data_IF_085319289137
#
_entry.id   IF_085319289137
#
_cell.length_a   1.000
_cell.length_b   1.000
_cell.length_c   1.000
_cell.angle_alpha   90.00
_cell.angle_beta   90.00
_cell.angle_gamma   90.00
#
_symmetry.space_group_name_H-M   'P 1'
#
loop_
_entity.id
_entity.type
_entity.pdbx_description
1 polymer ?
#
# COMPACT_ATOMS: atom_id res chain seq x y z
N UNK A 1 25.02 -11.46 -2.28
CA UNK A 1 24.35 -10.68 -2.01
C UNK A 1 24.14 -9.80 -3.37
N UNK A 2 22.94 -10.11 -4.57
CA UNK A 2 22.84 -9.23 -5.41
C UNK A 2 22.70 -7.46 -5.11
N UNK A 3 23.60 -7.09 -6.56
CA UNK A 3 23.42 -5.43 -6.65
C UNK A 3 21.63 -5.45 -6.82
N UNK A 4 20.36 -6.10 -6.77
CA UNK A 4 19.10 -5.84 -6.85
C UNK A 4 18.91 -5.90 -5.62
N UNK A 5 18.99 -6.93 -4.82
CA UNK A 5 18.55 -7.14 -3.24
C UNK A 5 19.06 -5.70 -2.71
N UNK A 6 20.20 -4.98 -2.84
CA UNK A 6 20.59 -3.52 -2.08
C UNK A 6 19.32 -2.61 -2.71
N UNK A 7 19.26 -2.78 -3.73
CA UNK A 7 18.48 -1.25 -4.48
C UNK A 7 16.82 -1.34 -3.56
N UNK A 8 16.12 -2.76 -3.77
CA UNK A 8 14.88 -2.70 -3.35
C UNK A 8 15.32 -2.88 -1.44
N UNK A 9 16.33 -3.08 -1.04
CA UNK A 9 16.30 -2.11 0.43
C UNK A 9 16.42 -1.23 1.05
N UNK A 10 16.99 -0.24 -0.11
CA UNK A 10 17.11 0.80 -0.36
C UNK A 10 16.09 1.58 -0.54
N UNK A 11 15.43 1.71 -1.36
CA UNK A 11 14.00 1.42 -1.94
C UNK A 11 12.49 1.81 -0.59
N UNK A 12 12.91 0.33 0.11
CA UNK A 12 12.24 0.15 1.23
C UNK A 12 12.14 1.07 2.18
N UNK A 13 13.56 1.40 2.49
CA UNK A 13 14.12 2.28 4.06
C UNK A 13 13.94 3.66 3.52
N UNK A 14 13.88 4.24 2.37
CA UNK A 14 13.47 5.30 1.79
C UNK A 14 12.01 5.53 2.41
N UNK A 15 11.34 5.02 1.33
CA UNK A 15 10.16 5.33 2.55
C UNK A 15 9.44 4.77 3.75
N UNK A 16 10.49 4.22 4.30
CA UNK A 16 10.30 4.08 5.79
C UNK A 16 10.39 5.46 6.65
N UNK A 17 12.04 6.10 5.71
CA UNK A 17 12.14 7.00 6.42
C UNK A 17 12.03 8.67 6.18
N UNK A 18 11.38 8.28 4.98
CA UNK A 18 11.09 9.35 4.34
C UNK A 18 9.53 9.10 3.90
N UNK A 19 8.41 8.89 4.26
CA UNK A 19 7.56 8.11 4.03
C UNK A 19 6.44 9.39 3.10
N UNK A 20 6.24 9.23 2.24
CA UNK A 20 5.18 9.55 1.21
C UNK A 20 3.84 9.73 1.75
N UNK A 21 2.79 11.26 1.59
CA UNK A 21 1.68 11.28 1.81
C UNK A 21 1.51 10.43 3.41
N UNK A 22 2.45 11.16 4.30
CA UNK A 22 2.40 10.34 5.54
C UNK A 22 1.61 12.07 6.53
N UNK A 23 0.00 12.32 7.00
CA UNK A 23 -0.31 12.95 7.68
C UNK A 23 -1.50 12.48 7.57
N UNK A 24 -2.54 13.77 7.33
CA UNK A 24 -3.98 13.50 7.57
C UNK A 24 -4.59 14.42 6.74
N UNK A 25 -5.95 14.65 6.07
CA UNK A 25 -6.30 15.03 5.21
C UNK A 25 -7.32 16.04 5.66
N UNK A 26 -8.07 16.87 5.71
CA UNK A 26 -8.84 17.85 6.12
C UNK A 26 -10.42 17.67 5.12
N UNK A 27 -11.22 17.84 6.26
CA UNK A 27 -12.59 17.86 5.40
C UNK A 27 -13.25 16.17 5.56
N UNK A 28 -14.60 16.06 4.56
CA UNK A 28 -15.07 14.49 4.43
C UNK A 28 -14.17 13.89 3.36
N UNK A 29 -13.14 13.62 4.59
CA UNK A 29 -12.10 12.53 4.07
C UNK A 29 -12.81 10.49 4.69
N UNK A 30 -12.89 10.10 3.86
CA UNK A 30 -13.30 8.55 4.18
C UNK A 30 -12.08 8.07 4.91
N UNK A 31 -12.39 7.79 5.84
CA UNK A 31 -11.26 6.99 7.23
C UNK A 31 -11.28 5.80 7.39
N UNK A 32 -10.33 5.02 7.45
CA UNK A 32 -10.15 3.52 7.38
C UNK A 32 -9.05 3.16 8.40
N UNK A 33 -9.38 2.04 10.22
CA UNK A 33 -8.62 2.00 10.71
C UNK A 33 -8.46 0.81 10.55
N UNK A 34 -7.14 0.30 10.32
CA UNK A 34 -6.96 -1.53 10.64
C UNK A 34 -5.67 -1.51 11.58
N UNK A 35 -5.24 -2.81 12.08
CA UNK A 35 -4.19 -3.00 12.81
C UNK A 35 -3.70 -4.29 12.21
N UNK A 36 -2.44 -4.81 12.19
CA UNK A 36 -1.70 -6.11 12.71
C UNK A 36 -1.49 -6.11 13.63
N UNK A 37 -2.46 -7.12 14.72
CA UNK A 37 -2.26 -7.83 15.76
C UNK A 37 -0.58 -8.50 16.11
N UNK A 38 -0.30 -9.24 15.08
CA UNK A 38 0.61 -10.48 14.57
C UNK A 38 1.97 -9.53 15.17
N UNK A 39 2.13 -8.02 14.44
CA UNK A 39 3.72 -7.25 14.53
C UNK A 39 3.52 -5.80 14.94
N UNK A 40 2.01 -5.41 15.88
CA UNK A 40 1.91 -4.61 15.99
C UNK A 40 1.05 -3.68 15.68
N UNK A 41 1.16 -3.32 14.16
CA UNK A 41 1.35 -2.63 13.19
C UNK A 41 -0.64 -2.09 13.10
N UNK A 42 -0.44 -0.75 12.79
CA UNK A 42 -1.52 0.27 12.66
C UNK A 42 -1.54 1.15 11.53
N UNK A 43 -2.54 1.10 11.00
CA UNK A 43 -2.61 2.15 9.76
C UNK A 43 -4.27 2.89 10.46
N UNK A 44 -3.82 4.24 9.79
CA UNK A 44 -5.08 5.35 9.54
C UNK A 44 -5.08 5.57 8.43
N UNK A 45 -5.74 5.07 7.17
CA UNK A 45 -6.06 5.97 6.00
C UNK A 45 -7.19 6.57 5.50
N UNK A 46 -6.57 7.52 5.30
CA UNK A 46 -7.25 8.54 4.68
C UNK A 46 -7.14 9.19 2.91
N UNK A 47 -8.60 8.83 2.53
CA UNK A 47 -8.69 9.43 1.17
C UNK A 47 -10.12 10.19 0.80
N UNK A 48 -9.47 10.89 -0.21
CA UNK A 48 -10.67 11.91 -0.81
C UNK A 48 -10.97 11.25 -2.37
N UNK A 49 -12.06 10.64 -2.31
CA UNK A 49 -12.91 9.66 -3.78
C UNK A 49 -13.86 11.08 -4.27
N UNK A 50 -13.49 11.26 -5.70
CA UNK A 50 -14.58 12.31 -5.98
C UNK A 50 -14.89 11.38 -7.54
N UNK A 51 -15.97 11.91 -8.15
CA UNK A 51 -16.25 10.95 -9.33
C UNK A 51 -15.55 9.58 -9.71
N UNK A 52 -15.06 8.39 -8.62
CA UNK A 52 -14.77 7.82 -8.65
C UNK A 52 -13.09 7.76 -8.92
N UNK A 53 -12.28 8.70 -8.50
CA UNK A 53 -11.45 9.01 -8.64
C UNK A 53 -10.44 9.11 -7.02
N UNK A 54 -9.29 8.71 -6.90
CA UNK A 54 -8.52 8.65 -5.78
C UNK A 54 -7.95 10.17 -5.76
N UNK A 55 -8.61 11.14 -4.99
CA UNK A 55 -8.23 12.39 -5.24
C UNK A 55 -7.06 12.87 -4.54
N UNK A 56 -7.17 12.87 -3.43
CA UNK A 56 -6.07 12.81 -2.48
C UNK A 56 -6.27 11.62 -1.53
N UNK A 57 -4.82 10.83 -0.93
CA UNK A 57 -4.91 10.09 -0.38
C UNK A 57 -3.57 10.22 0.56
N UNK A 58 -3.91 9.50 1.80
CA UNK A 58 -2.39 10.22 2.64
C UNK A 58 -2.88 8.75 4.50
N UNK A 59 -1.53 8.43 4.89
CA UNK A 59 -1.90 7.92 6.21
C UNK A 59 -1.51 8.26 6.89
N UNK A 60 -1.77 7.78 8.39
CA UNK A 60 -1.18 7.94 9.59
C UNK A 60 -1.02 6.51 9.85
N UNK A 61 0.14 6.03 10.97
CA UNK A 61 0.46 4.37 11.19
C UNK A 61 1.75 4.36 12.37
N UNK A 62 2.10 3.32 12.89
CA UNK A 62 2.63 3.01 13.83
C UNK A 62 3.45 1.48 12.81
N UNK A 63 3.79 1.07 12.81
CA UNK A 63 4.66 -0.71 12.38
C UNK A 63 5.89 -0.72 11.92
N UNK A 64 6.25 -2.13 11.42
CA UNK A 64 7.41 -2.67 11.26
C UNK A 64 7.41 -1.59 9.71
N UNK A 65 9.47 -1.87 9.22
CA UNK A 65 9.56 -0.81 7.94
C UNK A 65 8.78 -1.60 6.72
N UNK A 66 8.45 -2.99 6.39
CA UNK A 66 7.37 -3.32 5.56
C UNK A 66 5.76 -2.62 5.64
N UNK A 67 5.50 -2.60 6.48
CA UNK A 67 3.56 -2.05 6.63
C UNK A 67 4.03 -0.23 6.11
N UNK A 68 4.91 0.44 7.19
CA UNK A 68 5.24 1.98 7.01
C UNK A 68 5.64 1.86 5.12
N UNK A 69 6.57 1.12 4.96
CA UNK A 69 7.24 1.06 3.72
C UNK A 69 5.75 1.01 2.08
N UNK A 70 5.43 0.02 2.53
CA UNK A 70 3.98 -0.65 1.84
C UNK A 70 2.77 0.57 1.89
N UNK A 71 2.48 0.97 2.82
CA UNK A 71 1.82 2.14 3.36
C UNK A 71 2.19 3.58 2.20
N UNK A 72 3.14 3.60 2.27
CA UNK A 72 4.08 4.75 1.49
C UNK A 72 3.86 4.54 0.29
N UNK A 73 4.32 3.42 -0.30
CA UNK A 73 4.31 3.41 -1.98
C UNK A 73 3.02 3.38 -2.41
N UNK A 74 1.91 2.54 -1.85
CA UNK A 74 0.87 2.06 -2.16
C UNK A 74 0.31 4.19 -2.09
N UNK A 75 0.44 4.87 -1.09
CA UNK A 75 -0.32 6.14 -1.35
C UNK A 75 0.38 7.34 -2.43
N UNK A 76 1.30 6.60 -2.63
CA UNK A 76 2.09 7.32 -4.21
C UNK A 76 1.32 6.81 -5.22
N UNK A 77 1.41 5.46 -5.16
CA UNK A 77 0.90 4.95 -6.56
C UNK A 77 -0.70 5.31 -7.19
N UNK A 78 -1.51 5.27 -5.55
CA UNK A 78 -3.01 5.32 -6.23
C UNK A 78 -3.06 6.68 -5.92
N UNK A 79 -2.68 7.35 -5.72
CA UNK A 79 -3.19 8.56 -6.14
C UNK A 79 -3.08 9.27 -7.02
N UNK A 80 -4.46 9.89 -7.64
CA UNK A 80 -5.25 10.44 -9.35
C UNK A 80 -4.89 9.33 -9.89
N UNK A 81 -5.60 7.81 -9.52
CA UNK A 81 -6.26 6.73 -10.23
C UNK A 81 -7.39 6.55 -9.55
N UNK A 82 -8.14 6.24 -10.80
CA UNK A 82 -9.68 5.70 -10.45
C UNK A 82 -9.57 4.40 -9.47
N UNK A 83 -10.91 4.42 -8.75
CA UNK A 83 -11.38 3.35 -8.06
C UNK A 83 -11.27 2.05 -8.39
N UNK A 84 -11.41 1.82 -9.44
CA UNK A 84 -11.28 0.37 -10.64
C UNK A 84 -9.74 0.25 -10.75
N UNK A 85 -8.68 1.19 -11.30
CA UNK A 85 -7.94 0.69 -11.32
C UNK A 85 -6.49 0.63 -9.49
N UNK A 86 -7.20 1.11 -8.63
CA UNK A 86 -6.68 0.56 -7.34
C UNK A 86 -6.96 -0.37 -6.98
N UNK A 87 -8.44 -0.84 -7.10
CA UNK A 87 -8.48 -2.26 -6.71
C UNK A 87 -7.66 -3.13 -7.35
N UNK A 88 -7.69 -3.15 -9.28
CA UNK A 88 -6.67 -4.18 -9.90
C UNK A 88 -5.03 -3.93 -8.81
N UNK A 89 -4.85 -2.72 -8.81
CA UNK A 89 -3.11 -2.33 -7.53
C UNK A 89 -3.19 -3.77 -6.95
N UNK A 90 -4.47 -3.83 -5.68
CA UNK A 90 -4.70 -4.14 -4.64
C UNK A 90 -4.74 -6.09 -4.84
N UNK A 91 -5.55 -6.08 -6.68
CA UNK A 91 -5.11 -7.61 -6.65
C UNK A 91 -4.18 -8.33 -7.46
N UNK A 92 -3.12 -7.20 -7.87
CA UNK A 92 -2.19 -7.60 -8.30
C UNK A 92 -0.81 -7.92 -7.32
N UNK A 93 -1.03 -7.06 -6.34
CA UNK A 93 -0.06 -6.97 -5.38
C UNK A 93 -0.14 -7.99 -4.49
N UNK A 94 -1.64 -8.36 -4.09
CA UNK A 94 -1.90 -9.79 -3.20
C UNK A 94 -1.44 -10.59 -4.17
N UNK A 95 -1.55 -10.52 -5.29
CA UNK A 95 -1.01 -12.05 -6.09
C UNK A 95 0.59 -12.10 -6.22
N UNK A 96 1.28 -10.82 -6.20
CA UNK A 96 2.55 -11.09 -5.97
C UNK A 96 2.97 -11.67 -4.20
N UNK A 97 2.43 -10.93 -3.75
CA UNK A 97 2.62 -11.69 -2.30
C UNK A 97 2.21 -13.45 -2.07
N UNK A 98 1.60 -13.42 -2.77
CA UNK A 98 1.04 -14.90 -2.91
C UNK A 98 2.07 -15.84 -3.90
N UNK A 99 3.13 -15.17 -4.12
CA UNK A 99 3.93 -16.17 -5.52
C UNK A 99 3.79 -15.80 -6.84
N UNK A 100 2.53 -15.72 -7.04
CA UNK A 100 1.96 -15.34 -8.87
C UNK A 100 3.16 -14.34 -9.18
N UNK A 101 3.33 -14.65 -10.52
CA UNK A 101 4.03 -13.35 -11.64
C UNK A 101 2.60 -12.50 -11.59
N UNK A 102 2.85 -11.36 -12.12
CA UNK A 102 1.81 -10.15 -12.58
C UNK A 102 1.67 -10.59 -13.66
N UNK A 103 0.05 -11.34 -13.90
CA UNK A 103 0.05 -11.41 -15.28
C UNK A 103 -0.49 -9.96 -16.06
N UNK A 104 -0.63 -9.06 -15.63
CA UNK A 104 -1.17 -7.26 -16.43
C UNK A 104 0.21 -6.76 -16.19
N UNK A 105 0.64 -6.79 -17.80
CA UNK A 105 2.12 -6.29 -17.81
C UNK A 105 2.00 -4.27 -17.88
N UNK A 106 0.61 -3.92 -18.21
CA UNK A 106 0.47 -2.81 -18.36
C UNK A 106 0.27 -1.89 -17.41
N UNK A 107 0.12 -1.91 -16.24
CA UNK A 107 0.50 -1.60 -14.44
C UNK A 107 1.89 -1.47 -14.29
N UNK A 108 2.54 -0.13 -14.18
CA UNK A 108 3.80 0.28 -13.52
C UNK A 108 3.70 -0.32 -12.22
N UNK A 109 4.01 -1.39 -11.35
CA UNK A 109 4.51 -1.11 -10.20
C UNK A 109 5.64 -0.35 -9.16
N UNK A 110 6.17 0.27 -10.13
CA UNK A 110 7.40 0.85 -9.80
C UNK A 110 8.23 0.44 -8.35
N UNK A 111 8.13 1.33 -7.72
CA UNK A 111 8.57 1.04 -6.30
C UNK A 111 7.85 -0.32 -5.24
N UNK A 112 6.92 -0.49 -5.92
CA UNK A 112 5.95 -1.16 -5.23
C UNK A 112 6.70 -3.15 -4.96
N UNK A 113 7.40 -2.98 -6.49
CA UNK A 113 8.34 -4.18 -6.80
C UNK A 113 9.12 -4.60 -5.98
N UNK A 114 10.09 -3.96 -4.92
CA UNK A 114 11.16 -3.70 -3.60
C UNK A 114 10.11 -4.74 -3.09
N UNK A 115 8.98 -4.80 -2.95
CA UNK A 115 8.20 -5.60 -1.80
C UNK A 115 7.90 -6.97 -2.39
N UNK A 116 8.34 -7.40 -3.60
CA UNK A 116 8.19 -8.83 -3.98
C UNK A 116 8.88 -9.82 -3.07
N UNK A 117 10.11 -9.23 -2.08
CA UNK A 117 10.72 -9.97 -1.92
C UNK A 117 10.51 -10.73 -0.71
N UNK A 118 9.37 -9.91 -0.35
CA UNK A 118 8.63 -10.39 1.11
C UNK A 118 7.49 -11.31 0.87
N UNK A 119 6.97 -11.77 -0.37
CA UNK A 119 6.29 -13.04 -0.02
C UNK A 119 6.79 -14.16 -0.26
N UNK A 120 8.30 -14.10 -0.12
CA UNK A 120 9.10 -15.64 0.07
C UNK A 120 9.16 -15.69 1.99
N UNK A 121 8.20 -14.76 2.51
CA UNK A 121 8.38 -14.32 4.37
C UNK A 121 7.12 -14.51 4.71
N UNK A 122 6.38 -15.53 4.70
CA UNK A 122 4.58 -15.70 4.82
C UNK A 122 4.23 -15.04 6.47
N UNK A 123 4.77 -14.83 7.23
CA UNK A 123 5.11 -13.66 8.49
C UNK A 123 5.16 -12.60 8.12
N UNK A 124 5.03 -12.29 7.24
CA UNK A 124 5.59 -10.58 6.80
C UNK A 124 4.67 -9.99 5.99
N UNK A 125 3.87 -11.48 4.89
CA UNK A 125 2.61 -10.53 4.35
C UNK A 125 1.83 -10.17 4.61
N UNK A 126 1.22 -10.49 6.04
CA UNK A 126 0.20 -9.53 6.28
C UNK A 126 0.74 -8.14 7.14
N UNK A 127 2.53 -7.70 7.19
CA UNK A 127 3.06 -6.71 7.38
C UNK A 127 2.13 -5.34 6.00
N UNK A 128 2.79 -6.35 4.79
CA UNK A 128 2.90 -5.58 3.70
C UNK A 128 1.44 -5.22 3.21
N UNK A 129 0.46 -6.13 3.53
CA UNK A 129 -0.76 -6.03 2.66
C UNK A 129 -1.80 -4.86 3.76
N UNK A 130 -1.45 -4.69 4.72
CA UNK A 130 -1.95 -3.68 5.84
C UNK A 130 -3.05 -2.63 5.12
N UNK A 131 -1.95 -2.35 4.52
CA UNK A 131 -2.17 -0.85 3.95
C UNK A 131 -3.60 -1.11 2.63
N UNK A 132 -2.65 -2.08 2.27
CA UNK A 132 -3.97 -2.47 0.57
C UNK A 132 -5.39 -2.85 1.13
N UNK A 133 -5.38 -3.33 2.00
CA UNK A 133 -7.06 -3.98 3.28
C UNK A 133 -7.34 -2.92 3.58
N UNK A 134 -6.83 -2.00 3.95
CA UNK A 134 -7.41 -0.35 4.44
C UNK A 134 -7.91 0.06 3.14
N UNK A 135 -6.81 0.50 1.91
CA UNK A 135 -7.31 0.88 0.65
C UNK A 135 -8.86 0.12 0.14
N UNK A 136 -8.98 -1.10 0.00
CA UNK A 136 -9.76 -1.99 -0.52
C UNK A 136 -11.27 -2.04 0.39
N UNK A 137 -10.99 -2.20 1.62
CA UNK A 137 -12.32 -1.52 2.39
C UNK A 137 -12.76 -0.15 2.74
N UNK A 138 -12.27 0.58 2.27
CA UNK A 138 -12.32 2.21 2.26
C UNK A 138 -13.22 2.82 0.43
N UNK A 139 -12.53 1.90 -0.28
CA UNK A 139 -13.00 2.24 -1.58
C UNK A 139 -14.81 1.53 -1.58
N UNK A 140 -14.49 0.34 -1.05
CA UNK A 140 -16.04 -0.68 -0.81
C UNK A 140 -17.13 -0.08 0.08
N UNK A 141 -16.79 0.51 1.36
CA UNK A 141 -17.49 1.77 1.91
C UNK A 141 -18.48 2.56 1.45
N UNK A 142 -17.89 3.35 -0.09
CA UNK A 142 -18.26 4.25 -0.91
C UNK A 142 -19.26 4.37 -1.93
N UNK A 143 -19.47 2.72 -2.12
CA UNK A 143 -19.40 2.00 -3.29
C UNK A 143 -21.14 1.18 -2.67
N UNK A 144 -21.91 1.46 -2.05
CA UNK A 144 -22.70 1.38 -1.01
C UNK A 144 -23.50 2.05 -0.18
#
# INVERSE_FOLDING_TARGET
>A
MSSLDDLYRRVIMDHYQRPRNRGELNGEALTVNLNNPSCGDKIQLQMLVNDDKITDVKFLGEGCSISMSSASMMTQAVKGLSVEDALRMVEIFTGMMKGAEPEDVDIDLGDIEALQGVAKFPARINCAMLAWKALQQGVREKAE
#
